data_IF_878135266282
#
_entry.id   IF_878135266282
#
_cell.length_a   1.000
_cell.length_b   1.000
_cell.length_c   1.000
_cell.angle_alpha   90.00
_cell.angle_beta   90.00
_cell.angle_gamma   90.00
#
_symmetry.space_group_name_H-M   'P 1'
#
loop_
_entity.id
_entity.type
_entity.pdbx_description
1 polymer ?
#
# COMPACT_ATOMS: atom_id res chain seq x y z
N UNK A 1 -2.42 -31.61 -35.27
CA UNK A 1 -2.24 -31.80 -36.90
C UNK A 1 -2.65 -33.09 -37.61
N UNK A 2 -3.07 -34.21 -37.01
CA UNK A 2 -3.94 -35.07 -37.57
C UNK A 2 -5.40 -34.88 -38.06
N UNK A 3 -5.69 -34.02 -37.12
CA UNK A 3 -7.46 -33.56 -37.49
C UNK A 3 -7.58 -32.64 -38.16
N UNK A 4 -6.43 -31.90 -38.54
CA UNK A 4 -6.36 -30.86 -39.94
C UNK A 4 -6.39 -31.60 -40.81
N UNK A 5 -5.50 -32.72 -41.23
CA UNK A 5 -4.82 -33.60 -42.43
C UNK A 5 -6.17 -34.37 -42.60
N UNK A 6 -6.99 -34.69 -41.73
CA UNK A 6 -8.25 -35.51 -42.42
C UNK A 6 -9.43 -34.96 -41.94
N UNK A 7 -9.64 -33.33 -42.40
CA UNK A 7 -11.08 -32.54 -41.80
C UNK A 7 -12.13 -33.30 -42.51
N UNK A 8 -11.93 -33.80 -43.48
CA UNK A 8 -12.74 -34.43 -44.51
C UNK A 8 -13.47 -35.77 -43.91
N UNK A 9 -12.81 -36.44 -42.85
CA UNK A 9 -13.44 -37.34 -42.68
C UNK A 9 -14.49 -38.00 -41.82
N UNK A 10 -15.22 -38.99 -42.29
CA UNK A 10 -16.72 -39.15 -41.89
C UNK A 10 -17.48 -39.14 -40.59
N UNK A 11 -16.16 -39.48 -39.84
CA UNK A 11 -16.46 -38.95 -38.32
C UNK A 11 -16.57 -37.62 -37.66
N UNK A 12 -15.73 -36.88 -38.75
CA UNK A 12 -15.97 -35.27 -38.49
C UNK A 12 -17.55 -34.42 -38.54
N UNK A 13 -18.57 -34.13 -38.17
CA UNK A 13 -19.79 -34.01 -38.54
C UNK A 13 -19.60 -32.62 -39.04
N UNK A 14 -20.46 -32.19 -40.58
CA UNK A 14 -20.39 -30.94 -41.06
C UNK A 14 -20.21 -29.63 -40.08
N UNK A 15 -20.95 -29.20 -38.51
CA UNK A 15 -20.96 -28.14 -37.60
C UNK A 15 -19.50 -28.23 -37.15
N UNK A 16 -18.96 -29.55 -36.94
CA UNK A 16 -17.52 -29.62 -36.36
C UNK A 16 -16.58 -29.21 -36.94
N UNK A 17 -16.65 -29.63 -38.36
CA UNK A 17 -15.43 -28.98 -39.67
C UNK A 17 -15.45 -28.04 -39.58
N UNK A 18 -16.79 -27.31 -39.70
CA UNK A 18 -16.98 -25.95 -39.63
C UNK A 18 -15.97 -24.68 -38.97
N UNK A 19 -16.44 -25.17 -37.48
CA UNK A 19 -16.09 -24.44 -36.16
C UNK A 19 -14.21 -24.57 -36.42
N UNK A 20 -13.77 -26.15 -36.73
CA UNK A 20 -12.27 -26.51 -36.92
C UNK A 20 -11.78 -25.78 -38.06
N UNK A 21 -12.39 -25.06 -38.90
CA UNK A 21 -11.72 -24.70 -39.78
C UNK A 21 -11.51 -23.22 -39.77
N UNK A 22 -13.07 -22.38 -38.92
CA UNK A 22 -12.91 -21.16 -38.61
C UNK A 22 -11.78 -21.21 -37.62
N UNK A 23 -11.75 -22.26 -36.51
CA UNK A 23 -10.92 -21.43 -35.42
C UNK A 23 -9.38 -22.18 -35.76
N UNK A 24 -8.93 -22.69 -36.53
CA UNK A 24 -7.64 -23.34 -36.96
C UNK A 24 -6.50 -22.55 -36.32
N UNK A 25 -6.71 -21.32 -36.26
CA UNK A 25 -5.16 -19.92 -36.11
C UNK A 25 -5.04 -20.45 -34.15
N UNK A 26 -6.89 -20.28 -33.81
CA UNK A 26 -6.60 -20.16 -32.43
C UNK A 26 -5.81 -21.35 -32.17
N UNK A 27 -6.49 -22.66 -32.55
CA UNK A 27 -6.12 -24.07 -32.08
C UNK A 27 -4.55 -24.22 -32.30
N UNK A 28 -3.76 -23.72 -33.50
CA UNK A 28 -2.38 -23.38 -33.53
C UNK A 28 -1.81 -22.66 -32.56
N UNK A 29 -2.47 -21.42 -32.41
CA UNK A 29 -1.68 -20.29 -30.86
C UNK A 29 -1.95 -21.66 -29.58
N UNK A 30 -2.77 -22.10 -29.24
CA UNK A 30 -3.19 -23.29 -28.26
C UNK A 30 -1.73 -24.16 -28.16
N UNK A 31 -1.86 -24.57 -29.45
CA UNK A 31 -0.75 -25.58 -29.53
C UNK A 31 0.59 -25.01 -29.13
N UNK A 32 0.69 -23.66 -30.18
CA UNK A 32 2.34 -23.27 -29.35
C UNK A 32 2.11 -23.09 -28.34
N UNK A 33 1.84 -22.50 -27.77
CA UNK A 33 2.16 -21.61 -26.01
C UNK A 33 1.40 -23.18 -25.07
N UNK A 34 0.54 -24.44 -25.56
CA UNK A 34 0.83 -25.65 -24.79
C UNK A 34 2.10 -26.34 -24.59
N UNK A 35 2.78 -26.34 -25.51
CA UNK A 35 3.90 -26.84 -26.27
C UNK A 35 5.35 -26.60 -25.31
N UNK A 36 5.50 -27.56 -24.96
CA UNK A 36 6.75 -27.02 -23.78
C UNK A 36 7.74 -27.12 -24.30
N UNK A 37 8.71 -25.36 -24.08
CA UNK A 37 9.70 -25.11 -25.14
C UNK A 37 11.39 -25.90 -24.44
N UNK A 38 12.10 -26.47 -25.41
CA UNK A 38 13.39 -27.39 -24.68
C UNK A 38 14.19 -26.75 -24.88
N UNK A 39 14.43 -25.71 -25.85
CA UNK A 39 15.26 -24.79 -26.55
C UNK A 39 15.85 -23.63 -25.76
N UNK A 40 14.94 -23.26 -24.35
CA UNK A 40 15.28 -22.15 -23.38
C UNK A 40 16.35 -22.00 -23.17
N UNK A 41 16.99 -20.94 -23.41
CA UNK A 41 18.10 -20.15 -23.13
C UNK A 41 19.15 -20.24 -21.77
N UNK A 42 18.60 -21.56 -20.58
CA UNK A 42 19.18 -21.63 -19.94
C UNK A 42 20.28 -22.56 -19.54
N UNK A 43 21.26 -22.35 -18.12
CA UNK A 43 22.08 -23.07 -17.63
C UNK A 43 21.80 -24.23 -17.27
N UNK A 44 22.53 -25.27 -17.91
CA UNK A 44 21.91 -26.80 -17.77
C UNK A 44 23.46 -27.64 -17.42
N UNK A 45 24.60 -26.95 -16.62
CA UNK A 45 25.50 -27.62 -16.00
C UNK A 45 24.67 -27.97 -14.86
N UNK A 46 25.21 -28.86 -13.69
CA UNK A 46 24.87 -29.37 -13.01
C UNK A 46 24.73 -28.47 -11.65
N UNK A 47 26.43 -27.73 -11.14
CA UNK A 47 26.86 -26.76 -10.44
C UNK A 47 25.77 -25.34 -10.30
N UNK A 48 25.05 -25.01 -11.52
CA UNK A 48 24.60 -23.38 -11.68
C UNK A 48 23.45 -24.05 -10.71
N UNK A 49 22.73 -24.91 -10.11
CA UNK A 49 21.13 -25.17 -9.49
C UNK A 49 21.80 -25.67 -8.12
N UNK A 50 22.82 -25.31 -7.53
CA UNK A 50 22.92 -25.31 -5.77
C UNK A 50 22.21 -24.99 -5.60
N UNK A 51 21.69 -25.04 -4.25
CA UNK A 51 21.00 -24.32 -3.34
C UNK A 51 22.08 -23.49 -2.40
N UNK A 52 21.89 -22.77 -2.34
CA UNK A 52 23.00 -21.69 -1.08
C UNK A 52 22.26 -21.73 0.02
N UNK A 53 23.00 -21.15 0.77
CA UNK A 53 22.28 -20.19 2.20
C UNK A 53 21.32 -19.19 1.64
N UNK A 54 21.44 -18.35 0.47
CA UNK A 54 20.17 -17.14 0.02
C UNK A 54 20.94 -15.66 1.12
N UNK A 55 20.04 -15.03 0.28
CA UNK A 55 19.98 -13.62 0.72
C UNK A 55 18.71 -13.57 2.09
N UNK A 56 18.79 -13.86 2.49
CA UNK A 56 17.14 -13.19 3.48
C UNK A 56 16.64 -12.12 3.44
N UNK A 57 17.97 -11.06 3.62
CA UNK A 57 17.15 -9.98 3.68
C UNK A 57 16.65 -9.26 2.14
N UNK A 58 17.43 -9.83 0.95
CA UNK A 58 17.11 -9.61 -0.45
C UNK A 58 15.62 -9.97 -0.54
N UNK A 59 15.44 -11.32 -0.23
CA UNK A 59 14.72 -12.44 0.13
C UNK A 59 13.05 -11.60 0.48
N UNK A 60 13.33 -10.97 1.87
CA UNK A 60 12.27 -10.41 2.36
C UNK A 60 11.52 -9.17 1.60
N UNK A 61 12.77 -8.27 1.19
CA UNK A 61 12.80 -6.93 0.21
C UNK A 61 11.99 -7.42 -0.63
N UNK A 62 12.49 -8.27 -1.20
CA UNK A 62 11.72 -8.55 -3.13
C UNK A 62 10.17 -8.80 -2.73
N UNK A 63 9.68 -10.02 -1.62
CA UNK A 63 8.62 -10.48 -1.31
C UNK A 63 7.25 -9.20 -0.85
N UNK A 64 7.98 -8.37 -0.30
CA UNK A 64 7.56 -6.96 0.07
C UNK A 64 7.26 -6.46 -1.03
N UNK A 65 8.25 -6.10 -2.12
CA UNK A 65 8.26 -5.36 -3.19
C UNK A 65 6.87 -6.30 -4.13
N UNK A 66 7.09 -7.47 -4.39
CA UNK A 66 5.70 -8.01 -5.13
C UNK A 66 4.39 -8.25 -4.35
N UNK A 67 4.60 -8.20 -2.71
CA UNK A 67 3.36 -8.22 -2.18
C UNK A 67 2.86 -9.28 -1.48
N UNK A 68 3.73 -10.40 -1.78
CA UNK A 68 3.84 -11.82 -1.21
C UNK A 68 4.14 -12.02 -0.01
N UNK A 69 3.14 -11.34 1.32
CA UNK A 69 3.77 -11.00 2.84
C UNK A 69 3.41 -12.50 3.13
N UNK A 70 2.43 -13.69 2.77
CA UNK A 70 2.19 -15.11 3.31
C UNK A 70 3.18 -15.59 2.72
N UNK A 71 4.54 -15.58 1.89
CA UNK A 71 5.58 -16.03 2.06
C UNK A 71 6.35 -16.06 2.85
N UNK A 72 6.47 -15.01 3.74
CA UNK A 72 7.43 -14.55 4.50
C UNK A 72 7.78 -15.28 5.65
N UNK A 73 6.55 -16.21 6.35
CA UNK A 73 6.38 -16.58 7.62
C UNK A 73 6.64 -18.05 7.26
N UNK A 74 6.60 -18.57 5.78
CA UNK A 74 6.48 -19.82 4.81
C UNK A 74 7.91 -20.06 4.86
N UNK A 75 8.80 -19.04 5.03
CA UNK A 75 10.20 -19.09 4.19
C UNK A 75 11.06 -18.78 5.89
N UNK A 76 10.57 -18.92 7.29
CA UNK A 76 11.15 -18.65 8.04
C UNK A 76 11.69 -17.68 7.99
N UNK A 77 11.43 -16.28 7.51
CA UNK A 77 11.79 -14.79 7.25
C UNK A 77 11.50 -13.74 8.34
N UNK A 78 10.12 -14.20 9.29
CA UNK A 78 9.97 -13.74 10.56
C UNK A 78 11.53 -12.97 11.55
N UNK A 79 10.83 -11.66 11.18
CA UNK A 79 12.07 -10.88 12.10
C UNK A 79 13.59 -10.73 11.15
N UNK A 80 13.24 -10.92 9.70
CA UNK A 80 14.47 -10.49 9.61
C UNK A 80 14.19 -9.73 8.55
N UNK A 81 14.87 -7.86 8.51
CA UNK A 81 14.97 -6.96 8.09
C UNK A 81 15.19 -6.96 6.84
N UNK A 82 14.35 -6.50 6.00
CA UNK A 82 14.15 -6.09 4.38
C UNK A 82 16.07 -5.86 4.38
N UNK A 83 16.35 -5.55 3.50
CA UNK A 83 17.48 -5.25 2.42
C UNK A 83 17.38 -3.44 2.50
N UNK A 84 17.95 -2.67 3.25
CA UNK A 84 17.97 -0.97 3.44
C UNK A 84 18.30 -0.66 1.76
N UNK A 85 17.48 0.22 1.44
CA UNK A 85 17.73 1.01 -0.09
C UNK A 85 19.31 1.79 0.48
N UNK A 86 20.00 1.81 -0.76
CA UNK A 86 21.32 2.64 -0.27
C UNK A 86 20.97 4.38 -0.36
N UNK A 87 20.00 4.67 -0.86
CA UNK A 87 19.48 5.93 -0.39
C UNK A 87 18.98 6.67 0.44
N UNK A 88 18.76 5.70 1.58
CA UNK A 88 17.87 5.81 3.11
C UNK A 88 18.89 6.79 3.60
N UNK A 89 18.35 8.11 4.00
CA UNK A 89 18.70 9.18 5.00
C UNK A 89 18.43 8.74 6.08
N UNK A 90 19.56 8.83 7.04
CA UNK A 90 18.88 8.48 8.73
C UNK A 90 18.18 9.52 9.16
N UNK A 91 17.10 8.98 9.53
CA UNK A 91 16.13 9.64 10.27
C UNK A 91 16.51 10.53 11.59
N UNK A 92 16.19 11.59 11.88
CA UNK A 92 16.40 12.48 13.30
C UNK A 92 15.32 12.18 14.14
N UNK A 93 15.47 12.23 15.17
CA UNK A 93 14.48 12.14 16.33
C UNK A 93 13.68 13.40 16.53
N UNK A 94 12.13 12.94 16.29
CA UNK A 94 11.33 14.00 16.28
C UNK A 94 11.29 14.27 17.85
N UNK A 95 9.96 15.71 18.08
CA UNK A 95 9.88 16.05 19.35
C UNK A 95 8.49 15.52 19.74
N UNK A 96 8.06 15.74 20.83
CA UNK A 96 6.60 16.13 21.08
C UNK A 96 6.29 17.08 21.60
N UNK A 97 5.15 17.99 21.55
CA UNK A 97 4.88 19.40 21.95
C UNK A 97 4.05 19.10 22.11
N UNK A 98 2.83 20.23 22.69
CA UNK A 98 2.01 20.50 22.73
C UNK A 98 1.37 21.72 21.88
N UNK A 99 0.26 21.33 21.35
CA UNK A 99 -0.39 22.16 19.91
C UNK A 99 -0.88 23.80 20.16
N UNK A 100 -0.19 24.75 19.83
CA UNK A 100 -0.25 26.34 20.09
C UNK A 100 -1.43 26.18 20.08
N UNK A 101 -1.54 27.27 20.83
CA UNK A 101 -3.18 28.02 21.50
C UNK A 101 -3.62 28.79 20.01
N UNK A 102 -2.72 29.35 18.76
CA UNK A 102 -3.35 29.48 17.75
C UNK A 102 -2.49 29.08 16.96
N UNK A 103 -2.90 27.41 16.18
CA UNK A 103 -2.34 26.63 15.58
C UNK A 103 -2.38 27.20 14.38
N UNK A 104 -1.49 27.67 13.14
CA UNK A 104 -1.43 27.99 11.87
C UNK A 104 -0.67 27.00 10.87
N UNK A 105 -0.79 26.84 9.47
CA UNK A 105 -0.11 26.36 8.78
C UNK A 105 -0.64 25.21 8.20
N UNK A 106 0.18 24.10 7.49
CA UNK A 106 0.08 22.85 7.28
C UNK A 106 0.27 21.49 8.36
N UNK A 107 -0.47 20.93 8.44
CA UNK A 107 -0.38 20.21 9.37
C UNK A 107 -1.01 18.41 8.64
N UNK A 108 -0.18 17.41 9.35
CA UNK A 108 -1.13 15.79 8.72
C UNK A 108 -1.35 15.56 10.08
N UNK A 109 -2.39 15.30 9.86
CA UNK A 109 -3.34 14.56 11.08
C UNK A 109 -3.65 12.91 10.78
N UNK A 110 -3.23 12.61 11.95
CA UNK A 110 -4.01 10.97 11.79
C UNK A 110 -4.07 10.33 12.99
N UNK A 111 -4.91 9.31 13.43
CA UNK A 111 -5.29 8.77 14.22
C UNK A 111 -4.05 7.27 14.61
N UNK A 112 -3.52 7.23 16.05
CA UNK A 112 -3.13 5.96 16.36
C UNK A 112 -4.12 4.97 16.78
N UNK A 113 -4.23 3.58 15.79
CA UNK A 113 -5.32 2.91 16.71
C UNK A 113 -5.12 2.36 18.09
N UNK A 114 -6.64 2.03 18.76
CA UNK A 114 -6.30 1.58 20.27
C UNK A 114 -5.30 0.17 19.83
N UNK A 115 -4.61 0.16 20.81
CA UNK A 115 -3.83 -1.25 20.81
C UNK A 115 -4.83 -2.30 22.43
N UNK A 116 -5.05 -3.26 21.79
CA UNK A 116 -6.08 -4.71 22.38
C UNK A 116 -4.92 -5.58 22.66
N UNK A 117 -4.72 -6.03 23.88
CA UNK A 117 -4.23 -7.17 24.73
C UNK A 117 -5.18 -8.21 25.05
N UNK A 118 -4.65 -9.35 25.19
CA UNK A 118 -5.53 -10.18 26.39
C UNK A 118 -4.47 -10.14 27.85
N UNK A 119 -5.61 -9.89 29.03
CA UNK A 119 -5.74 -10.37 30.10
C UNK A 119 -6.52 -11.67 30.88
N UNK A 120 -5.98 -12.63 30.79
CA UNK A 120 -6.02 -14.01 31.37
C UNK A 120 -7.30 -14.05 29.56
N UNK A 121 -8.84 -14.52 29.80
CA UNK A 121 -9.34 -14.56 28.69
C UNK A 121 -10.41 -13.30 28.41
N UNK A 122 -9.95 -12.28 29.29
CA UNK A 122 -10.52 -11.02 28.69
C UNK A 122 -9.66 -10.03 27.57
N UNK A 123 -10.09 -9.35 26.49
CA UNK A 123 -9.80 -8.65 25.92
C UNK A 123 -9.41 -7.10 26.90
N UNK A 124 -8.51 -6.84 26.41
CA UNK A 124 -8.53 -5.31 27.13
C UNK A 124 -7.54 -4.59 26.24
N UNK A 125 -7.83 -3.01 26.71
CA UNK A 125 -7.49 -1.98 26.07
C UNK A 125 -5.99 -1.47 26.49
N UNK A 126 -5.14 -2.14 26.14
CA UNK A 126 -3.21 -1.60 26.60
C UNK A 126 -3.36 -0.23 26.24
N UNK A 127 -3.66 0.22 25.00
CA UNK A 127 -3.63 1.78 24.88
C UNK A 127 -4.68 2.24 24.14
N UNK A 128 -5.43 3.29 24.26
CA UNK A 128 -6.26 3.65 23.60
C UNK A 128 -5.94 4.51 22.68
N UNK A 129 -7.00 4.36 21.81
CA UNK A 129 -7.25 5.48 20.37
C UNK A 129 -6.29 6.76 20.53
N UNK A 130 -5.79 7.46 20.13
CA UNK A 130 -5.54 8.92 20.41
C UNK A 130 -4.68 9.71 18.73
N UNK A 131 -5.03 10.60 18.78
CA UNK A 131 -5.08 11.76 17.35
C UNK A 131 -3.58 12.26 17.65
N UNK A 132 -3.25 12.88 16.62
CA UNK A 132 -2.17 13.60 16.47
C UNK A 132 -2.06 14.17 15.31
N UNK A 133 -1.40 15.66 14.91
CA UNK A 133 -1.10 16.75 14.53
C UNK A 133 0.87 16.26 14.30
N UNK A 134 1.25 16.61 12.97
CA UNK A 134 2.55 16.86 12.90
C UNK A 134 2.74 18.42 12.13
N UNK A 135 3.32 18.74 12.31
CA UNK A 135 4.27 19.95 11.56
C UNK A 135 5.83 19.66 11.52
N UNK A 136 6.27 19.33 10.56
CA UNK A 136 7.72 19.27 10.33
C UNK A 136 8.14 17.87 11.06
N UNK A 137 8.86 17.70 12.08
CA UNK A 137 9.47 16.62 12.76
C UNK A 137 8.61 17.04 14.11
N UNK A 138 7.68 17.43 14.24
CA UNK A 138 7.14 18.14 15.63
C UNK A 138 5.74 17.32 16.43
N UNK A 139 6.13 16.39 16.44
CA UNK A 139 4.26 15.42 17.03
C UNK A 139 3.42 16.24 17.99
N UNK A 140 2.16 16.35 17.57
CA UNK A 140 1.39 17.04 18.87
C UNK A 140 0.38 16.46 19.20
N UNK A 141 0.59 15.57 20.53
CA UNK A 141 -1.05 14.86 20.37
C UNK A 141 -2.19 15.67 20.81
N UNK A 142 -3.07 15.42 20.46
CA UNK A 142 -4.29 15.77 20.41
C UNK A 142 -5.67 15.13 21.08
N UNK A 143 -6.28 16.15 22.61
CA UNK A 143 -7.50 16.19 22.82
C UNK A 143 -8.53 16.20 21.81
N UNK A 144 -10.09 15.63 22.02
CA UNK A 144 -10.94 15.93 21.25
C UNK A 144 -11.17 17.45 21.24
N UNK A 145 -11.34 18.28 21.94
CA UNK A 145 -11.34 19.56 22.02
C UNK A 145 -10.49 20.59 20.99
N UNK A 146 -9.39 19.80 20.76
CA UNK A 146 -8.25 20.26 20.03
C UNK A 146 -8.26 19.78 18.32
N UNK A 147 -8.53 18.68 18.50
CA UNK A 147 -8.75 17.86 17.15
C UNK A 147 -10.12 18.50 16.57
N UNK A 148 -11.94 18.43 16.86
CA UNK A 148 -12.60 19.46 16.89
C UNK A 148 -12.03 21.01 16.03
N UNK A 149 -11.34 21.82 17.11
CA UNK A 149 -10.65 23.05 16.54
C UNK A 149 -10.19 23.53 15.35
N UNK A 150 -9.30 22.08 15.13
CA UNK A 150 -8.33 22.00 13.83
C UNK A 150 -9.27 21.97 12.57
N UNK A 151 -10.25 20.96 12.74
CA UNK A 151 -10.81 20.67 11.31
C UNK A 151 -12.10 21.91 10.97
N UNK A 152 -11.87 23.15 11.28
CA UNK A 152 -12.49 24.19 10.49
C UNK A 152 -11.35 25.33 11.10
N UNK A 153 -10.37 25.21 11.23
CA UNK A 153 -9.56 26.42 11.55
C UNK A 153 -8.97 27.01 10.09
N UNK A 154 -9.58 28.44 10.16
CA UNK A 154 -9.30 28.95 8.84
C UNK A 154 -7.78 29.53 8.47
N UNK A 155 -6.80 28.95 9.25
CA UNK A 155 -5.37 29.28 9.72
C UNK A 155 -4.67 28.09 9.21
N UNK A 156 -5.24 26.72 9.05
CA UNK A 156 -4.96 25.29 9.03
C UNK A 156 -5.37 24.55 7.96
N UNK A 157 -3.84 24.20 7.43
CA UNK A 157 -4.74 22.78 6.39
C UNK A 157 -4.16 21.60 6.63
N UNK A 158 -5.01 20.46 7.06
CA UNK A 158 -4.69 19.55 6.98
C UNK A 158 -5.12 18.47 6.24
N UNK A 159 -3.67 17.37 5.66
CA UNK A 159 -3.39 16.39 5.70
C UNK A 159 -3.67 14.90 6.17
N UNK A 160 -4.77 13.86 5.93
CA UNK A 160 -5.29 13.30 6.54
C UNK A 160 -5.41 12.15 6.20
N UNK A 161 -5.27 10.50 6.78
CA UNK A 161 -5.37 9.28 6.15
C UNK A 161 -6.60 9.09 5.88
N UNK A 162 -7.90 8.94 6.39
CA UNK A 162 -8.91 9.14 6.46
C UNK A 162 -9.75 9.84 6.61
N UNK A 163 -10.37 11.25 6.06
CA UNK A 163 -11.51 12.00 6.06
C UNK A 163 -12.83 11.70 6.67
N UNK A 164 -13.81 10.64 6.46
CA UNK A 164 -15.04 10.57 6.95
C UNK A 164 -14.93 10.50 7.95
N UNK A 165 -14.38 9.67 9.12
CA UNK A 165 -14.71 9.78 10.51
C UNK A 165 -14.43 11.41 10.96
N UNK A 166 -13.53 12.32 10.43
CA UNK A 166 -13.60 13.65 11.15
C UNK A 166 -14.32 14.06 10.17
N UNK A 167 -15.04 14.36 8.80
CA UNK A 167 -16.21 15.33 8.60
C UNK A 167 -17.47 14.75 9.57
N UNK A 168 -17.78 13.57 9.91
CA UNK A 168 -19.11 13.33 10.80
C UNK A 168 -18.45 13.91 12.09
N UNK A 169 -17.49 14.10 12.84
CA UNK A 169 -16.95 14.80 14.11
C UNK A 169 -16.92 16.25 14.17
N UNK A 170 -16.75 17.00 12.79
CA UNK A 170 -16.69 18.35 12.41
C UNK A 170 -17.90 18.92 12.50
N UNK A 171 -18.81 17.58 11.20
CA UNK A 171 -20.38 17.89 11.38
C UNK A 171 -21.68 17.94 12.72
N UNK A 172 -20.75 16.84 13.60
CA UNK A 172 -21.81 17.08 15.22
C UNK A 172 -21.42 18.04 16.25
N UNK A 173 -20.44 18.88 15.83
CA UNK A 173 -19.99 20.22 16.36
C UNK A 173 -20.31 21.38 15.58
N UNK A 174 -20.90 21.23 14.48
CA UNK A 174 -21.90 22.05 14.03
C UNK A 174 -20.78 22.66 12.94
N UNK A 175 -19.54 22.25 12.05
CA UNK A 175 -18.42 22.40 11.37
C UNK A 175 -18.69 21.68 10.13
N UNK A 176 -17.82 21.65 9.23
CA UNK A 176 -17.77 21.25 8.08
C UNK A 176 -16.09 20.35 7.84
N UNK A 177 -15.80 20.48 8.37
CA UNK A 177 -14.12 19.74 8.08
C UNK A 177 -13.53 20.73 7.47
N UNK A 178 -13.51 21.91 6.84
CA UNK A 178 -13.03 23.15 6.09
C UNK A 178 -11.67 22.90 6.18
N UNK A 179 -10.96 22.55 6.60
CA UNK A 179 -9.50 22.63 6.74
C UNK A 179 -8.91 21.18 6.31
N UNK A 180 -9.91 20.03 5.69
CA UNK A 180 -9.17 18.91 5.07
C UNK A 180 -9.26 19.32 3.96
N UNK A 181 -7.69 19.19 3.21
CA UNK A 181 -6.79 19.42 1.84
C UNK A 181 -6.51 18.56 1.19
N UNK A 182 -6.41 16.92 1.99
CA UNK A 182 -6.10 15.95 1.24
C UNK A 182 -6.94 14.31 1.99
N UNK A 183 -6.78 13.54 1.59
CA UNK A 183 -7.03 12.34 1.96
C UNK A 183 -6.72 10.76 1.30
N UNK A 184 -5.35 10.74 2.29
CA UNK A 184 -4.44 9.44 1.36
C UNK A 184 -5.37 8.32 1.22
N UNK A 185 -6.67 8.09 2.21
CA UNK A 185 -7.01 6.69 1.73
C UNK A 185 -7.78 7.12 0.33
N UNK A 186 -8.71 8.24 0.10
CA UNK A 186 -9.18 8.18 -1.34
C UNK A 186 -8.38 8.03 -2.23
N UNK A 187 -6.73 8.58 -1.91
CA UNK A 187 -5.90 8.87 -3.19
C UNK A 187 -5.22 7.21 -3.39
N UNK A 188 -5.18 6.58 -2.25
CA UNK A 188 -4.72 5.03 -2.16
C UNK A 188 -5.87 4.32 -3.53
N UNK A 189 -7.49 4.80 -2.82
CA UNK A 189 -8.51 4.30 -3.58
C UNK A 189 -8.38 4.59 -5.12
N UNK A 190 -7.86 5.58 -5.44
CA UNK A 190 -7.59 5.84 -6.96
C UNK A 190 -6.69 5.69 -7.50
N UNK A 191 -5.59 5.40 -6.74
CA UNK A 191 -4.28 4.92 -7.31
C UNK A 191 -4.24 3.47 -7.77
N UNK A 192 -4.97 2.72 -6.83
CA UNK A 192 -5.58 1.26 -6.88
C UNK A 192 -6.55 0.84 -6.84
N UNK A 193 -7.89 1.08 -6.88
CA UNK A 193 -9.34 0.72 -6.75
C UNK A 193 -9.32 -0.93 -7.40
N UNK A 194 -8.30 -1.86 -7.10
CA UNK A 194 -8.85 -2.81 -7.08
C UNK A 194 -8.20 -3.34 -5.62
N UNK A 195 -7.89 -2.97 -4.81
CA UNK A 195 -7.32 -3.54 -3.30
C UNK A 195 -8.49 -3.28 -2.24
N UNK A 196 -8.60 -4.42 -1.66
CA UNK A 196 -9.44 -4.92 -1.04
C UNK A 196 -9.98 -3.93 0.33
N UNK A 197 -8.42 -3.34 0.87
CA UNK A 197 -8.42 -2.64 1.79
C UNK A 197 -7.43 -1.52 1.75
N UNK A 198 -7.14 -0.39 2.65
CA UNK A 198 -6.26 0.58 2.60
C UNK A 198 -5.76 0.68 3.80
N UNK A 199 -4.83 0.05 4.26
CA UNK A 199 -4.41 0.23 5.68
C UNK A 199 -2.59 1.01 5.84
N UNK A 200 -2.71 2.21 6.51
CA UNK A 200 -1.36 2.61 6.52
C UNK A 200 -0.19 2.10 6.39
N UNK A 201 -0.11 0.55 7.37
CA UNK A 201 0.95 -0.15 7.10
C UNK A 201 1.46 -0.72 5.80
N UNK A 202 0.68 -0.94 5.12
CA UNK A 202 0.15 -1.65 4.13
C UNK A 202 1.10 -0.78 2.74
N UNK A 203 0.36 0.44 3.01
CA UNK A 203 0.74 1.51 1.92
C UNK A 203 2.30 2.03 2.65
N UNK A 204 2.52 2.16 3.87
CA UNK A 204 4.11 2.47 3.87
C UNK A 204 4.77 1.46 3.66
N UNK A 205 4.75 0.35 3.46
CA UNK A 205 5.29 -0.99 3.05
C UNK A 205 5.47 -0.78 0.85
N UNK A 206 3.98 -0.61 0.32
CA UNK A 206 4.22 -1.03 -0.88
C UNK A 206 4.86 0.15 -1.51
N UNK A 207 4.35 1.78 -0.58
CA UNK A 207 5.24 2.93 -1.81
C UNK A 207 7.23 2.89 -0.87
N UNK A 208 7.23 1.61 0.02
CA UNK A 208 8.28 2.45 0.59
C UNK A 208 8.78 3.40 1.44
N UNK A 209 7.74 3.76 2.19
CA UNK A 209 7.35 5.17 2.58
C UNK A 209 9.00 5.05 3.85
N UNK A 210 9.93 6.48 3.78
CA UNK A 210 11.40 6.10 4.49
C UNK A 210 10.78 7.45 5.70
N UNK A 211 10.83 7.04 6.67
CA UNK A 211 10.66 7.90 8.08
C UNK A 211 12.15 9.24 8.01
N UNK A 212 11.46 10.48 7.39
CA UNK A 212 11.79 11.64 8.11
C UNK A 212 12.53 11.94 8.75
N UNK A 213 11.84 11.72 10.16
CA UNK A 213 12.25 11.66 11.79
C UNK A 213 11.63 10.47 12.31
N UNK A 214 12.00 9.96 13.36
CA UNK A 214 11.36 9.02 14.26
C UNK A 214 10.75 9.36 15.55
N UNK A 215 9.57 9.11 16.39
CA UNK A 215 8.75 9.83 17.36
C UNK A 215 8.18 8.86 18.06
N UNK A 216 8.97 8.00 19.40
CA UNK A 216 8.28 7.24 20.39
C UNK A 216 7.00 7.13 20.49
N UNK A 217 6.44 8.29 20.56
CA UNK A 217 4.91 8.61 20.61
C UNK A 217 4.56 7.96 19.69
N UNK A 218 4.00 7.98 18.33
CA UNK A 218 3.86 7.38 17.24
C UNK A 218 4.99 7.39 16.23
N UNK A 219 5.21 6.14 16.03
CA UNK A 219 6.31 5.49 14.99
C UNK A 219 6.33 6.05 13.59
N UNK A 220 5.10 5.90 13.17
CA UNK A 220 4.94 5.67 11.72
C UNK A 220 4.81 7.69 11.49
N UNK A 221 4.47 8.38 12.59
CA UNK A 221 4.71 9.95 11.98
C UNK A 221 5.37 10.27 10.79
N UNK A 222 6.68 9.86 10.86
CA UNK A 222 7.87 10.54 10.01
C UNK A 222 7.71 10.13 8.35
N UNK A 223 7.06 8.95 8.49
CA UNK A 223 6.98 7.61 7.20
C UNK A 223 5.77 8.34 6.49
N UNK A 224 4.60 8.76 7.39
CA UNK A 224 3.22 8.75 6.44
C UNK A 224 3.49 10.37 6.12
N UNK A 225 4.42 11.26 6.46
CA UNK A 225 4.99 12.32 5.41
C UNK A 225 5.05 12.14 3.95
N UNK A 226 5.99 11.18 3.85
CA UNK A 226 7.00 10.68 2.74
C UNK A 226 5.40 9.78 1.93
N UNK A 227 4.61 9.04 2.45
CA UNK A 227 3.89 8.35 1.96
C UNK A 227 3.03 9.11 1.17
N UNK A 228 2.59 10.03 1.70
CA UNK A 228 1.39 11.74 1.16
C UNK A 228 2.24 12.07 -0.21
N UNK A 229 3.49 12.46 0.25
CA UNK A 229 4.06 12.99 -0.90
C UNK A 229 4.47 12.18 -2.15
N UNK A 230 4.62 10.70 -1.93
CA UNK A 230 4.66 9.86 -2.94
C UNK A 230 3.57 9.62 -3.64
N UNK A 231 2.11 9.62 -3.09
CA UNK A 231 0.69 9.31 -3.12
C UNK A 231 0.85 10.39 -4.69
N UNK A 232 0.98 11.79 -3.58
CA UNK A 232 0.73 13.28 -4.34
C UNK A 232 1.47 13.14 -5.56
N UNK A 233 3.00 12.92 -5.55
CA UNK A 233 3.46 12.84 -6.99
C UNK A 233 3.14 11.74 -7.76
N UNK A 234 2.48 10.55 -7.73
CA UNK A 234 2.10 10.04 -8.59
C UNK A 234 0.35 9.81 -9.03
N UNK A 235 -0.41 10.86 -8.24
CA UNK A 235 -1.26 11.26 -8.73
C UNK A 235 -1.29 12.34 -10.05
N UNK A 236 -0.26 13.12 -9.53
CA UNK A 236 0.46 14.07 -10.87
C UNK A 236 1.22 13.53 -12.05
N UNK A 237 1.87 12.57 -11.75
CA UNK A 237 2.67 11.54 -13.04
C UNK A 237 1.40 11.35 -13.77
N UNK A 238 0.46 10.70 -13.01
CA UNK A 238 -0.97 10.27 -14.12
C UNK A 238 -1.94 11.38 -14.70
N UNK A 239 -1.55 12.44 -13.89
CA UNK A 239 -2.61 13.53 -14.43
C UNK A 239 -3.94 13.62 -14.05
N UNK A 240 -3.86 12.76 -12.63
CA UNK A 240 -5.33 12.29 -12.62
C UNK A 240 -6.08 13.60 -11.37
N UNK A 241 -4.91 14.92 -11.09
CA UNK A 241 -4.99 15.80 -10.29
C UNK A 241 -6.56 16.34 -9.90
N UNK A 242 -6.73 16.38 -11.51
CA UNK A 242 -8.54 16.76 -11.57
C UNK A 242 -9.34 16.28 -10.85
N UNK A 243 -9.50 14.88 -11.34
CA UNK A 243 -10.32 13.40 -10.62
C UNK A 243 -10.06 13.48 -9.36
N UNK A 244 -8.93 13.88 -8.71
CA UNK A 244 -9.21 13.61 -7.30
C UNK A 244 -9.31 15.50 -6.32
N UNK A 245 -9.84 16.52 -6.90
CA UNK A 245 -9.86 17.02 -6.55
C UNK A 245 -11.37 17.63 -7.27
N UNK A 246 -12.30 16.74 -7.65
CA UNK A 246 -13.42 16.97 -8.56
C UNK A 246 -14.49 15.87 -7.17
#
# INVERSE_FOLDING_TARGET
ENVYANIDDKTIKPKQREHLLECKADAELSHLLGTIRTDAPIDTAEGAYKVGEGNKAAAVKLLQELEIHSLIPRFGLDGVAPAADPETLPAVEGSVDVLPLTPSGHYLLAARPAVTGKQGTKNVVLQPEAWYAVQDTTVYPLSDDALVRLLDDPAVTLDVFDSAPLYALAMAHGGWGSSIVWDGKLAAYLLDASASKYQVSELLTSYKAQAAFTCEAWPDAGSLADLFARMKAEITARDEDALYND
#
